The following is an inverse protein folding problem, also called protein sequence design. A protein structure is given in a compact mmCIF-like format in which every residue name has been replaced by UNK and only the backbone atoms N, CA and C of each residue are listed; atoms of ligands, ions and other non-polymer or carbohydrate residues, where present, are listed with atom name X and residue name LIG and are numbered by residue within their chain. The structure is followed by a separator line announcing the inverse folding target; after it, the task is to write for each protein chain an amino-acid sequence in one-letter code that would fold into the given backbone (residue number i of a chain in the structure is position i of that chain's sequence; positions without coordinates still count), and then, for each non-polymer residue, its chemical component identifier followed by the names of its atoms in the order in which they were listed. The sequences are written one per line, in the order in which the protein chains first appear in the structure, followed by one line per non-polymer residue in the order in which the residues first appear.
data_IF_720057169053
#
_entry.id   IF_720057169053
#
_cell.length_a   1.000
_cell.length_b   1.000
_cell.length_c   1.000
_cell.angle_alpha   90.00
_cell.angle_beta   90.00
_cell.angle_gamma   90.00
#
_symmetry.space_group_name_H-M   'P 1'
#
loop_
_entity.id
_entity.type
_entity.pdbx_description
1 polymer ?
#
# COMPACT_ATOMS: atom_id res chain seq x y z
N UNK A 1 11.24 3.84 -1.32
CA UNK A 1 10.98 5.66 -0.85
C UNK A 1 9.85 5.63 -0.25
N UNK A 2 9.70 5.57 0.84
CA UNK A 2 8.49 5.49 1.96
C UNK A 2 7.86 6.94 2.17
N UNK A 3 9.20 8.21 2.09
CA UNK A 3 8.67 9.77 2.42
C UNK A 3 7.42 10.28 1.96
N UNK A 4 7.13 9.72 0.29
CA UNK A 4 6.21 10.52 -0.44
C UNK A 4 5.04 9.96 0.05
N UNK A 5 4.37 8.86 0.42
CA UNK A 5 3.49 8.73 1.78
C UNK A 5 3.51 9.72 3.08
N UNK A 6 4.47 8.93 4.32
CA UNK A 6 4.13 9.56 5.21
C UNK A 6 5.08 11.06 5.25
N UNK A 7 5.57 11.96 4.39
CA UNK A 7 5.87 12.92 4.86
C UNK A 7 4.78 13.75 3.49
N UNK A 8 4.69 13.08 2.48
CA UNK A 8 3.05 14.00 1.61
C UNK A 8 2.26 14.59 1.75
N UNK A 9 1.88 14.08 2.74
CA UNK A 9 0.21 14.53 3.19
C UNK A 9 0.47 16.33 3.80
N UNK A 10 1.70 15.94 4.42
CA UNK A 10 2.34 17.76 4.67
C UNK A 10 1.92 18.66 3.85
N UNK A 11 2.96 18.10 2.81
CA UNK A 11 2.57 18.74 1.35
C UNK A 11 1.04 19.24 0.74
N UNK A 12 0.51 17.90 0.89
CA UNK A 12 -1.23 17.77 0.78
C UNK A 12 -1.84 18.73 1.15
N UNK A 13 -1.46 18.86 2.62
CA UNK A 13 -2.52 19.91 3.85
C UNK A 13 -1.78 21.28 3.18
N UNK A 14 -0.74 21.78 2.91
CA UNK A 14 -0.13 22.97 2.70
C UNK A 14 -0.73 23.22 1.13
N UNK A 15 -1.17 22.58 0.12
CA UNK A 15 -1.30 23.03 -0.98
C UNK A 15 -2.74 23.10 -1.30
N UNK A 16 -3.24 22.22 -0.63
CA UNK A 16 -4.76 22.05 -0.93
C UNK A 16 -5.99 22.10 0.59
N UNK A 17 -5.45 22.06 1.27
CA UNK A 17 -6.44 22.57 2.31
C UNK A 17 -7.34 21.37 2.74
N UNK A 18 -6.57 20.13 2.14
CA UNK A 18 -7.32 18.20 2.60
C UNK A 18 -7.38 18.74 3.91
N UNK A 19 -8.39 18.03 5.15
CA UNK A 19 -8.30 18.11 6.37
C UNK A 19 -9.19 16.52 7.03
N UNK A 20 -9.57 15.84 5.64
CA UNK A 20 -10.15 15.15 6.27
C UNK A 20 -9.08 13.77 6.58
N UNK A 21 -9.26 12.86 7.74
CA UNK A 21 -8.14 12.72 8.41
C UNK A 21 -8.56 10.98 8.15
N UNK A 22 -9.45 10.53 7.51
CA UNK A 22 -9.28 9.38 7.12
C UNK A 22 -8.74 9.02 5.28
N UNK A 23 -9.02 10.20 4.43
CA UNK A 23 -8.47 10.42 3.45
C UNK A 23 -6.96 10.60 3.49
N UNK A 24 -6.49 11.50 4.41
CA UNK A 24 -4.62 11.85 5.20
C UNK A 24 -4.23 10.36 5.53
N UNK A 25 -5.24 10.18 5.97
CA UNK A 25 -4.05 8.42 6.52
C UNK A 25 -4.04 7.21 5.32
N UNK A 26 -4.88 7.49 4.37
CA UNK A 26 -4.82 6.29 3.12
C UNK A 26 -3.83 7.07 2.35
N UNK A 27 -3.65 8.15 2.36
CA UNK A 27 -2.36 8.51 1.50
C UNK A 27 -1.00 8.40 2.46
N UNK A 28 -1.24 8.51 3.46
CA UNK A 28 0.15 8.13 4.83
C UNK A 28 0.63 7.12 4.54
N UNK A 29 -0.24 6.00 4.86
CA UNK A 29 0.23 4.59 4.68
C UNK A 29 0.52 3.83 3.39
N UNK A 30 0.08 4.49 2.24
CA UNK A 30 -0.47 3.53 1.28
C UNK A 30 0.70 3.25 0.20
N UNK A 31 1.78 3.52 0.61
CA UNK A 31 3.20 2.23 0.55
C UNK A 31 3.32 1.04 1.54
N UNK A 32 3.27 1.44 2.72
CA UNK A 32 3.79 0.55 3.61
C UNK A 32 2.72 -0.55 4.51
N UNK A 33 1.53 -0.30 3.91
CA UNK A 33 0.30 -0.24 4.53
C UNK A 33 0.47 0.23 6.42
N UNK A 34 -0.49 -0.73 7.03
CA UNK A 34 -0.56 -0.71 8.71
C UNK A 34 -1.24 -2.18 8.69
N UNK A 35 -1.02 -2.59 10.11
CA UNK A 35 -1.46 -3.93 10.84
C UNK A 35 -2.92 -3.68 11.10
N UNK A 36 -3.65 -3.08 11.24
CA UNK A 36 -5.12 -2.30 10.80
C UNK A 36 -5.10 -1.51 9.86
N UNK A 37 -6.35 -1.68 8.97
CA UNK A 37 -6.06 -1.34 7.95
C UNK A 37 -7.50 -0.88 8.10
N UNK A 38 -8.29 0.79 7.40
CA UNK A 38 -9.30 1.03 7.13
C UNK A 38 -9.86 0.09 5.99
N UNK A 39 -11.32 0.29 5.18
CA UNK A 39 -11.53 0.12 3.82
C UNK A 39 -10.61 0.72 2.89
N UNK A 40 -10.83 1.96 3.22
CA UNK A 40 -10.23 3.23 2.04
C UNK A 40 -8.98 3.12 2.22
N UNK A 41 -7.84 2.80 3.54
CA UNK A 41 -6.52 2.01 3.18
C UNK A 41 -6.19 1.27 2.43
N UNK A 42 -7.10 0.03 1.99
CA UNK A 42 -6.84 -1.09 1.58
C UNK A 42 -7.31 -0.67 -0.28
N UNK A 43 -8.48 -0.18 -0.44
CA UNK A 43 -8.55 0.58 -1.67
C UNK A 43 -7.40 1.05 -1.94
N UNK A 44 -6.87 2.10 -1.32
CA UNK A 44 -5.42 3.21 -1.93
C UNK A 44 -4.38 2.11 -1.82
N UNK A 45 -3.70 1.16 -1.08
CA UNK A 45 -3.21 0.11 -0.82
C UNK A 45 -3.16 -0.40 -2.48
N UNK A 46 -3.89 -1.65 -2.40
CA UNK A 46 -4.31 -2.03 -3.61
C UNK A 46 -4.31 -1.70 -5.13
N UNK A 47 -5.25 -0.33 -5.08
CA UNK A 47 -5.30 0.21 -6.37
C UNK A 47 -4.31 0.66 -6.60
N UNK A 48 -3.13 1.50 -6.22
CA UNK A 48 -1.82 1.51 -6.76
C UNK A 48 -0.88 0.23 -7.46
N UNK A 49 -1.19 -1.02 -6.51
CA UNK A 49 -0.50 -2.08 -7.30
C UNK A 49 -0.92 -2.70 -8.54
N UNK A 50 -2.41 -2.53 -8.45
CA UNK A 50 -3.33 -3.49 -9.47
C UNK A 50 -3.64 -2.48 -10.61
N UNK A 51 -3.73 -1.15 -10.70
CA UNK A 51 -3.91 -0.20 -11.42
C UNK A 51 -3.37 -0.53 -12.97
N UNK A 52 -4.45 -0.20 -14.20
CA UNK A 52 -4.10 -0.73 -15.70
C UNK A 52 -3.28 -0.03 -15.90
N UNK A 53 -2.43 1.05 -15.67
CA UNK A 53 -0.77 0.83 -16.66
C UNK A 53 0.32 0.53 -15.42
N UNK A 54 -0.09 -0.59 -14.22
CA UNK A 54 0.37 -1.64 -14.14
C UNK A 54 1.25 -2.73 -14.79
N UNK A 55 2.05 -3.19 -15.08
CA UNK A 55 2.81 -4.29 -16.05
C UNK A 55 3.92 -4.76 -15.63
N UNK A 56 3.65 -5.65 -14.63
CA UNK A 56 4.51 -6.46 -13.74
C UNK A 56 4.22 -8.06 -13.60
N UNK A 57 5.30 -8.80 -13.44
CA UNK A 57 4.94 -10.52 -13.19
C UNK A 57 4.22 -10.69 -11.77
N UNK A 58 3.14 -10.82 -11.50
CA UNK A 58 2.11 -11.34 -10.61
C UNK A 58 0.84 -10.12 -10.71
N UNK A 59 1.28 -9.01 -11.27
CA UNK A 59 -0.25 -7.95 -11.95
C UNK A 59 -2.22 -8.89 -11.60
N UNK A 60 -1.67 -9.69 -12.82
CA UNK A 60 -2.59 -10.11 -13.28
C UNK A 60 -3.44 -10.87 -11.84
N UNK A 61 -2.61 -11.57 -11.58
CA UNK A 61 -3.26 -12.50 -10.67
C UNK A 61 -3.66 -11.45 -8.79
N UNK A 62 -3.20 -10.25 -8.89
CA UNK A 62 -3.34 -9.39 -8.03
C UNK A 62 -4.71 -9.15 -7.89
N UNK A 63 -4.78 -8.54 -9.80
CA UNK A 63 -6.30 -8.35 -9.80
C UNK A 63 -7.60 -9.23 -10.14
N UNK A 64 -6.89 -10.24 -10.08
CA UNK A 64 -7.87 -11.42 -9.80
C UNK A 64 -8.43 -11.42 -8.25
N UNK A 65 -7.47 -11.96 -7.49
CA UNK A 65 -7.65 -11.71 -6.09
C UNK A 65 -8.52 -10.59 -5.60
N UNK A 66 -7.66 -9.52 -6.50
CA UNK A 66 -8.48 -8.38 -5.54
C UNK A 66 -10.26 -7.98 -5.98
N UNK A 67 -10.81 -8.61 -7.11
CA UNK A 67 -11.92 -8.79 -7.77
C UNK A 67 -12.99 -10.15 -6.68
N UNK A 68 -12.35 -10.76 -5.78
CA UNK A 68 -12.55 -11.30 -4.84
C UNK A 68 -12.44 -11.25 -3.53
N UNK A 69 -11.42 -10.95 -3.06
CA UNK A 69 -11.53 -10.45 -1.31
C UNK A 69 -10.09 -8.92 -1.47
N UNK A 70 -10.66 -8.42 -1.10
CA UNK A 70 -9.61 -6.98 -0.51
C UNK A 70 -8.66 -7.31 0.02
N UNK A 71 -9.07 -7.98 1.38
CA UNK A 71 -7.80 -8.40 2.70
C UNK A 71 -6.90 -9.41 1.68
N UNK A 72 -6.94 -10.73 1.32
CA UNK A 72 -6.20 -11.32 0.53
C UNK A 72 -5.85 -10.54 -0.66
N UNK A 73 -5.90 -9.64 -1.14
CA UNK A 73 -5.03 -8.61 -2.41
C UNK A 73 -4.02 -7.60 -1.52
N UNK A 74 -4.45 -7.32 -0.19
CA UNK A 74 -3.35 -7.10 0.53
C UNK A 74 -2.32 -7.75 1.29
N UNK A 75 -2.52 -8.80 1.65
CA UNK A 75 -1.67 -10.23 1.97
C UNK A 75 -0.77 -10.35 0.57
N UNK A 76 -1.46 -10.75 -0.48
CA UNK A 76 -0.51 -11.07 -1.29
C UNK A 76 0.25 -9.89 -1.93
N UNK A 77 -0.15 -8.30 -1.83
CA UNK A 77 0.99 -7.22 -2.15
C UNK A 77 1.89 -7.61 -1.64
N UNK A 78 1.84 -7.24 -0.21
CA UNK A 78 2.41 -7.47 1.05
C UNK A 78 3.48 -7.80 0.94
N UNK A 79 2.85 -9.35 0.91
CA UNK A 79 4.20 -10.75 0.87
C UNK A 79 4.72 -10.69 -0.60
N UNK A 80 4.88 -10.19 -2.06
CA UNK A 80 5.18 -9.70 -3.06
C UNK A 80 6.10 -8.93 -3.00
N UNK A 81 5.63 -8.06 -2.39
CA UNK A 81 7.14 -6.48 -1.86
C UNK A 81 7.94 -6.68 -0.84
N UNK A 82 7.69 -7.70 -0.16
CA UNK A 82 8.61 -8.41 0.83
C UNK A 82 9.60 -8.83 0.37
N UNK A 83 9.40 -9.69 -0.50
CA UNK A 83 9.82 -10.35 -1.64
C UNK A 83 10.88 -10.18 -2.31
N UNK A 84 10.30 -9.25 -2.88
CA UNK A 84 10.68 -8.40 -4.11
C UNK A 84 12.05 -7.31 -3.51
N UNK A 85 11.74 -6.85 -2.07
CA UNK A 85 12.84 -6.18 -1.21
C UNK A 85 13.86 -6.64 -1.14
N UNK A 86 13.80 -8.30 -0.63
CA UNK A 86 14.56 -9.12 0.29
C UNK A 86 15.26 -9.70 -0.83
N UNK A 87 14.96 -9.64 -2.11
CA UNK A 87 15.68 -10.29 -3.97
C UNK A 87 16.74 -9.34 -3.72
N UNK A 88 16.41 -8.05 -3.33
CA UNK A 88 17.42 -6.95 -3.87
C UNK A 88 18.48 -6.79 -2.92
N UNK A 89 17.94 -7.22 -1.59
CA UNK A 89 18.90 -6.77 -0.43
C UNK A 89 18.41 -5.63 0.15
N UNK A 90 17.43 -4.74 -0.10
CA UNK A 90 16.70 -3.86 0.06
C UNK A 90 16.60 -3.60 1.57
N UNK A 91 16.66 -2.23 2.42
CA UNK A 91 15.72 -2.19 3.26
C UNK A 91 14.23 -2.46 3.55
N UNK A 92 14.06 -3.61 4.00
CA UNK A 92 12.37 -3.31 4.57
C UNK A 92 11.91 -2.63 5.34
N UNK A 93 10.84 -1.58 5.31
CA UNK A 93 10.54 -0.77 6.81
C UNK A 93 9.90 -1.54 7.63
N UNK A 94 9.36 -1.42 8.86
CA UNK A 94 9.51 -2.44 10.01
C UNK A 94 7.73 -2.19 9.70
N UNK A 95 7.17 -1.19 9.13
CA UNK A 95 5.40 -1.49 9.16
C UNK A 95 4.80 -1.91 8.17
N UNK A 96 5.54 -2.16 6.67
CA UNK A 96 5.44 -3.18 5.92
C UNK A 96 5.54 -4.85 6.41
N UNK A 97 6.26 -5.14 7.27
CA UNK A 97 6.49 -6.17 8.11
C UNK A 97 4.89 -6.24 9.07
N UNK A 98 4.85 -5.17 9.63
CA UNK A 98 3.29 -5.30 10.51
C UNK A 98 2.58 -5.65 10.04
N UNK A 99 2.01 -5.21 8.47
CA UNK A 99 1.26 -5.26 7.58
C UNK A 99 1.30 -6.77 6.72
N UNK A 100 2.39 -6.91 7.11
CA UNK A 100 2.82 -8.29 6.32
C UNK A 100 2.30 -9.91 7.01
N UNK A 101 2.25 -9.36 8.76
CA UNK A 101 2.17 -10.37 9.84
C UNK A 101 0.49 -10.48 10.25
N UNK A 102 -0.20 -9.04 9.65
CA UNK A 102 -0.99 -8.67 10.02
C UNK A 102 -2.52 -9.27 9.05
N UNK A 103 -2.26 -10.01 7.74
CA UNK A 103 -3.12 -9.96 6.18
C UNK A 103 -2.31 -11.47 5.32
#
# INVERSE_FOLDING_TARGET
NVWHGMVGIYKIQEDLDLQDPEILRAIEIHTVGAGQMTDLDKVIYVADYIEHNRAFPGVDQAREIASLSLNKAVAYETARTVEHLARQGLPIYPQTLETYNAF
#
